data_IF_606930750899
#
_entry.id   IF_606930750899
#
_cell.length_a   1.000
_cell.length_b   1.000
_cell.length_c   1.000
_cell.angle_alpha   90.00
_cell.angle_beta   90.00
_cell.angle_gamma   90.00
#
_symmetry.space_group_name_H-M   'P 1'
#
loop_
_entity.id
_entity.type
_entity.pdbx_description
1 polymer ?
#
# COMPACT_ATOMS: atom_id res chain seq x y z
N UNK A 1 9.81 10.25 18.06
CA UNK A 1 9.75 8.81 18.48
C UNK A 1 9.67 8.45 16.87
N UNK A 2 10.62 6.93 16.76
CA UNK A 2 10.30 6.31 15.36
C UNK A 2 9.61 4.54 15.88
N UNK A 3 8.29 4.92 15.51
CA UNK A 3 7.67 3.52 16.15
C UNK A 3 8.30 2.35 14.72
N UNK A 4 9.24 2.01 15.07
CA UNK A 4 9.74 1.00 13.77
C UNK A 4 9.17 -0.05 14.14
N UNK A 5 8.09 -0.49 13.32
CA UNK A 5 7.60 -1.53 13.12
C UNK A 5 8.23 -3.17 12.66
N UNK A 6 7.87 -3.82 13.72
CA UNK A 6 8.60 -5.27 14.27
C UNK A 6 7.53 -6.34 13.01
N UNK A 7 6.69 -6.22 12.42
CA UNK A 7 5.55 -7.43 11.82
C UNK A 7 5.96 -7.38 10.53
N UNK A 8 6.36 -8.45 10.30
CA UNK A 8 6.90 -8.78 8.92
C UNK A 8 7.83 -9.93 8.83
N UNK A 9 7.68 -10.92 7.90
CA UNK A 9 8.73 -11.89 7.67
C UNK A 9 8.97 -11.74 6.18
N UNK A 10 9.31 -12.77 5.30
CA UNK A 10 9.93 -13.15 3.87
C UNK A 10 8.54 -13.32 3.34
N UNK A 11 7.28 -13.86 3.82
CA UNK A 11 6.50 -13.34 3.20
C UNK A 11 5.40 -11.95 2.83
N UNK A 12 6.15 -11.17 3.85
CA UNK A 12 5.31 -9.49 3.33
C UNK A 12 6.57 -9.16 2.29
N UNK A 13 7.53 -9.37 1.87
CA UNK A 13 7.83 -8.99 0.49
C UNK A 13 7.55 -9.74 -0.74
N UNK A 14 6.93 -11.14 -0.40
CA UNK A 14 6.02 -11.60 -1.79
C UNK A 14 4.71 -11.20 -1.59
N UNK A 15 4.16 -10.77 -0.36
CA UNK A 15 2.53 -9.58 -0.45
C UNK A 15 3.02 -8.79 -1.30
N UNK A 16 3.93 -7.72 -0.65
CA UNK A 16 3.97 -6.15 -1.36
C UNK A 16 4.43 -6.69 -3.13
N UNK A 17 5.49 -7.57 -3.22
CA UNK A 17 5.57 -7.75 -4.76
C UNK A 17 3.98 -8.06 -5.57
N UNK A 18 3.73 -9.24 -5.18
CA UNK A 18 2.26 -9.80 -5.35
C UNK A 18 1.29 -8.48 -5.78
N UNK A 19 0.97 -7.45 -4.68
CA UNK A 19 0.19 -6.30 -4.32
C UNK A 19 0.43 -5.43 -5.76
N UNK A 20 1.87 -5.24 -5.44
CA UNK A 20 2.53 -4.17 -6.93
C UNK A 20 1.59 -4.48 -8.18
N UNK A 21 2.12 -5.67 -8.53
CA UNK A 21 1.69 -6.49 -9.91
C UNK A 21 -0.05 -6.21 -9.62
N UNK A 22 -0.43 -6.55 -8.93
CA UNK A 22 -2.20 -6.47 -8.97
C UNK A 22 -2.54 -5.16 -9.18
N UNK A 23 -1.60 -4.17 -8.45
CA UNK A 23 -2.00 -2.59 -8.66
C UNK A 23 -1.79 -2.22 -9.98
N UNK A 24 -0.44 -2.43 -10.39
CA UNK A 24 -0.30 -2.30 -11.32
C UNK A 24 -1.84 -2.66 -12.67
N UNK A 25 -1.93 -4.59 -12.53
CA UNK A 25 -2.70 -4.51 -13.68
C UNK A 25 -3.88 -3.94 -13.82
N UNK A 26 -4.70 -3.59 -12.64
CA UNK A 26 -5.74 -3.01 -12.14
C UNK A 26 -5.99 -1.19 -12.92
N UNK A 27 -4.88 -0.63 -13.08
CA UNK A 27 -4.65 0.82 -12.83
C UNK A 27 -4.75 1.20 -14.45
N UNK A 28 -3.60 0.01 -15.18
CA UNK A 28 -3.28 -0.51 -16.91
C UNK A 28 -4.82 -0.31 -17.64
N UNK A 29 -5.30 -1.63 -16.84
CA UNK A 29 -6.54 -2.07 -17.35
C UNK A 29 -8.01 -1.09 -17.45
N UNK A 30 -7.97 -0.06 -16.39
CA UNK A 30 -9.58 0.92 -15.87
C UNK A 30 -9.08 2.41 -16.31
N UNK A 31 -7.34 3.06 -16.41
CA UNK A 31 -7.30 3.94 -17.19
C UNK A 31 -8.40 4.39 -18.59
N UNK A 32 -8.47 4.02 -18.92
CA UNK A 32 -9.48 4.29 -20.10
C UNK A 32 -10.97 4.54 -19.69
N UNK A 33 -11.56 4.02 -18.31
CA UNK A 33 -12.96 3.78 -18.34
C UNK A 33 -12.97 5.32 -17.66
N UNK A 34 -14.25 6.03 -17.88
CA UNK A 34 -15.31 6.78 -16.91
C UNK A 34 -15.32 6.11 -15.49
N UNK A 35 -14.50 5.90 -14.84
CA UNK A 35 -14.78 5.42 -13.60
C UNK A 35 -13.63 6.08 -12.17
N UNK A 36 -13.91 6.38 -11.12
CA UNK A 36 -12.82 6.57 -10.15
C UNK A 36 -12.49 5.45 -9.42
N UNK A 37 -10.95 5.72 -9.69
CA UNK A 37 -10.18 4.01 -9.19
C UNK A 37 -9.82 4.89 -7.89
N UNK A 38 -10.25 3.95 -6.77
CA UNK A 38 -10.01 4.54 -5.60
C UNK A 38 -9.05 2.99 -4.47
N UNK A 39 -8.00 3.58 -4.35
CA UNK A 39 -7.17 2.28 -3.26
C UNK A 39 -8.25 2.35 -1.81
N UNK A 40 -8.71 1.16 -1.35
CA UNK A 40 -8.72 1.52 0.14
C UNK A 40 -7.90 -0.11 0.90
N UNK A 41 -7.32 0.89 2.26
CA UNK A 41 -6.87 -0.34 2.57
C UNK A 41 -6.74 -0.08 4.46
N UNK A 42 -7.81 -1.36 4.42
CA UNK A 42 -8.39 -1.13 6.08
C UNK A 42 -7.15 -1.65 7.32
N UNK A 43 -6.02 -2.07 6.60
CA UNK A 43 -5.33 -2.93 7.38
C UNK A 43 -3.55 -2.71 7.02
N UNK A 44 -3.56 -0.51 6.97
CA UNK A 44 -2.33 -0.19 6.06
C UNK A 44 -1.35 -0.21 7.30
N UNK A 45 -1.76 -0.03 8.76
CA UNK A 45 -1.07 -0.57 10.01
C UNK A 45 0.03 1.21 9.71
N UNK A 46 1.15 1.19 10.37
CA UNK A 46 1.94 2.57 10.17
C UNK A 46 2.43 2.79 8.73
N UNK A 47 2.02 1.92 7.30
CA UNK A 47 2.65 2.30 6.31
C UNK A 47 4.52 2.02 5.97
N UNK A 48 5.33 1.93 7.33
CA UNK A 48 6.38 1.20 7.04
C UNK A 48 6.83 -0.21 7.77
N UNK A 49 7.60 -0.79 7.50
CA UNK A 49 7.92 -2.19 8.25
C UNK A 49 9.33 -2.05 8.02
N UNK A 50 9.92 -2.69 9.19
CA UNK A 50 11.56 -2.94 9.12
C UNK A 50 11.63 -4.45 8.96
N UNK A 51 12.02 -5.00 8.13
CA UNK A 51 12.53 -6.01 8.02
C UNK A 51 13.88 -6.15 7.53
N UNK A 52 14.88 -7.52 8.69
CA UNK A 52 16.03 -7.74 8.57
C UNK A 52 16.79 -6.11 9.15
N UNK A 53 16.50 -4.82 9.29
CA UNK A 53 17.30 -3.83 8.98
C UNK A 53 17.24 -2.99 8.03
N UNK A 54 15.88 -3.28 6.89
CA UNK A 54 15.77 -2.24 5.44
C UNK A 54 14.36 -1.94 6.07
N UNK A 55 14.26 -1.00 6.16
CA UNK A 55 12.99 0.11 6.05
C UNK A 55 12.32 -0.46 4.83
N UNK A 56 10.79 -1.07 4.69
CA UNK A 56 10.24 -1.16 3.43
C UNK A 56 9.04 -0.49 3.72
N UNK A 57 8.26 -0.24 2.61
CA UNK A 57 7.20 0.62 1.84
C UNK A 57 5.92 -0.37 1.94
N UNK A 58 5.11 -0.06 2.67
CA UNK A 58 3.85 -0.66 3.04
C UNK A 58 2.85 -0.74 2.15
N UNK A 59 1.94 -1.24 2.07
CA UNK A 59 0.72 -1.31 1.14
C UNK A 59 0.09 0.37 0.81
N UNK A 60 -0.23 1.07 1.52
CA UNK A 60 -0.57 2.43 1.74
C UNK A 60 0.48 3.43 0.97
N UNK A 61 1.80 3.25 1.16
CA UNK A 61 2.59 4.21 0.74
C UNK A 61 2.76 3.78 -0.73
N UNK A 62 3.39 2.48 -1.01
CA UNK A 62 3.17 1.63 -2.47
C UNK A 62 1.91 1.90 -3.30
N UNK A 63 1.01 2.62 -2.78
CA UNK A 63 -0.14 3.12 -3.73
C UNK A 63 -0.09 4.14 -3.76
N UNK A 64 0.70 4.76 -3.42
CA UNK A 64 0.65 6.35 -3.80
C UNK A 64 1.68 6.18 -5.15
N UNK A 65 2.30 5.65 -5.72
CA UNK A 65 3.05 5.52 -7.03
C UNK A 65 2.11 5.14 -7.88
N UNK A 66 0.52 4.81 -7.62
CA UNK A 66 0.06 4.57 -8.81
C UNK A 66 -1.01 5.89 -8.73
N UNK A 67 -1.46 5.68 -10.37
CA UNK A 67 -2.44 6.85 -10.95
C UNK A 67 -3.79 6.57 -10.39
N UNK A 68 -4.06 6.60 -8.79
CA UNK A 68 -5.78 6.39 -8.15
C UNK A 68 -5.85 7.93 -8.20
N UNK A 69 -7.26 8.26 -8.38
CA UNK A 69 -7.99 9.49 -8.07
C UNK A 69 -8.08 10.09 -6.49
N UNK A 70 -7.71 11.21 -7.17
CA UNK A 70 -7.15 12.41 -5.83
C UNK A 70 -7.95 12.44 -4.82
N UNK A 71 -9.88 12.24 -4.94
CA UNK A 71 -10.84 12.24 -4.31
C UNK A 71 -10.40 11.00 -2.60
N UNK A 72 -9.13 10.07 -3.23
CA UNK A 72 -9.55 8.91 -2.52
C UNK A 72 -8.13 8.10 -1.58
N UNK A 73 -7.33 8.53 -1.50
CA UNK A 73 -6.26 9.21 -0.91
C UNK A 73 -6.05 8.85 0.48
N UNK A 74 -7.68 8.52 0.23
CA UNK A 74 -7.83 8.33 2.38
C UNK A 74 -6.93 7.46 3.33
N UNK A 75 -5.96 7.82 3.34
CA UNK A 75 -4.95 6.87 4.65
C UNK A 75 -5.88 7.14 5.51
N UNK A 76 -7.03 6.24 6.44
CA UNK A 76 -7.32 6.34 7.32
C UNK A 76 -6.75 6.71 8.55
N UNK A 77 -6.36 7.81 9.10
CA UNK A 77 -5.58 7.94 10.58
C UNK A 77 -5.95 6.99 11.88
N UNK A 78 -5.14 6.16 12.21
CA UNK A 78 -5.18 5.38 13.20
C UNK A 78 -6.09 4.01 13.97
N UNK A 79 -6.07 3.62 12.48
CA UNK A 79 -6.38 2.27 13.11
C UNK A 79 -5.15 0.77 13.12
N UNK A 80 -4.62 1.06 14.07
CA UNK A 80 -3.46 0.11 14.91
C UNK A 80 -4.13 -1.21 15.35
N UNK A 81 -4.44 -2.42 14.14
CA UNK A 81 -4.21 -3.73 14.30
C UNK A 81 -3.27 -4.32 15.04
#
# INVERSE_FOLDING_TARGET
MSLTQKFGGAWTLIKLKILSKYLNFYTTALKNQFLNLCYIDAFAGCGEVNIQGSGVSGSALLALDYDFDVCCKLALPGIAV
#
